data_IF_990873460590
#
_entry.id   IF_990873460590
#
_cell.length_a   1.000
_cell.length_b   1.000
_cell.length_c   1.000
_cell.angle_alpha   90.00
_cell.angle_beta   90.00
_cell.angle_gamma   90.00
#
_symmetry.space_group_name_H-M   'P 1'
#
loop_
_entity.id
_entity.type
_entity.pdbx_description
1 polymer ?
#
# COMPACT_ATOMS: atom_id res chain seq x y z
N UNK A 1 25.39 -3.70 -6.20
CA UNK A 1 24.74 -3.61 -6.08
C UNK A 1 24.11 -2.33 -5.73
N UNK A 2 22.39 -2.39 -6.37
CA UNK A 2 21.78 -1.03 -6.61
C UNK A 2 20.64 -1.03 -5.33
N UNK A 3 20.83 -0.73 -4.34
CA UNK A 3 19.93 -0.70 -3.17
C UNK A 3 19.04 0.53 -3.61
N UNK A 4 17.73 -0.45 -2.96
CA UNK A 4 16.40 0.50 -3.46
C UNK A 4 15.62 1.74 -2.37
N UNK A 5 15.85 1.08 -1.55
CA UNK A 5 15.55 1.64 -0.01
C UNK A 5 15.96 0.89 1.33
N UNK A 6 16.29 1.70 1.70
CA UNK A 6 16.35 1.14 3.33
C UNK A 6 15.50 1.43 4.61
N UNK A 7 15.05 0.01 5.06
CA UNK A 7 13.98 0.56 6.32
C UNK A 7 14.70 0.34 7.35
N UNK A 8 14.37 1.23 8.37
CA UNK A 8 15.35 1.88 9.44
C UNK A 8 13.91 1.54 10.58
N UNK A 9 14.12 0.79 11.40
CA UNK A 9 12.92 0.19 12.29
C UNK A 9 13.66 0.19 13.66
N UNK A 10 12.68 0.29 14.88
CA UNK A 10 12.64 -0.03 16.17
C UNK A 10 12.38 -1.63 16.10
N UNK A 11 14.15 -2.20 16.65
CA UNK A 11 13.35 -3.83 16.60
C UNK A 11 12.51 -4.15 17.73
N UNK A 12 12.39 -3.48 18.61
CA UNK A 12 11.58 -4.01 19.79
C UNK A 12 9.97 -3.73 19.39
N UNK A 13 9.48 -2.96 18.21
CA UNK A 13 8.09 -3.02 17.98
C UNK A 13 7.75 -2.91 16.34
N UNK A 14 8.93 -2.73 15.69
CA UNK A 14 8.89 -2.81 14.11
C UNK A 14 8.45 -1.66 13.59
N UNK A 15 8.25 -0.59 14.04
CA UNK A 15 7.69 0.84 13.93
C UNK A 15 9.22 1.52 12.82
N UNK A 16 8.38 1.98 11.78
CA UNK A 16 9.45 2.45 10.92
C UNK A 16 10.15 4.25 10.69
N UNK A 17 11.43 4.02 10.89
CA UNK A 17 11.86 5.26 11.82
C UNK A 17 12.31 5.98 10.64
N UNK A 18 12.51 5.84 9.21
CA UNK A 18 13.05 6.69 8.19
C UNK A 18 12.65 7.97 8.22
N UNK A 19 11.89 8.69 8.68
CA UNK A 19 10.75 9.80 8.43
C UNK A 19 11.20 10.75 9.81
N UNK A 20 11.56 9.85 10.91
CA UNK A 20 11.91 10.86 12.19
C UNK A 20 12.88 11.24 12.46
N UNK A 21 14.19 11.12 12.00
CA UNK A 21 15.33 11.39 11.77
C UNK A 21 16.38 12.83 11.87
N UNK A 22 15.11 13.97 11.79
CA UNK A 22 14.88 15.15 11.61
C UNK A 22 14.02 16.33 12.36
N UNK A 23 13.50 15.48 13.97
CA UNK A 23 13.25 15.92 14.97
C UNK A 23 14.47 16.66 16.05
N UNK A 24 14.11 18.10 16.27
CA UNK A 24 14.87 17.81 17.66
C UNK A 24 14.63 17.20 19.24
N UNK A 25 16.08 16.16 19.31
CA UNK A 25 15.63 15.93 20.37
C UNK A 25 15.53 17.14 21.63
N UNK A 26 14.25 17.06 22.27
CA UNK A 26 14.35 17.99 23.70
C UNK A 26 14.35 16.38 24.72
N UNK A 27 14.34 17.29 26.12
CA UNK A 27 15.19 16.08 27.27
C UNK A 27 13.57 15.42 27.31
N UNK A 28 12.24 15.85 26.93
CA UNK A 28 11.23 15.59 27.23
C UNK A 28 10.89 14.38 26.13
N UNK A 29 11.54 13.81 25.10
CA UNK A 29 11.42 12.86 24.38
C UNK A 29 11.95 11.69 23.90
N UNK A 30 12.91 11.81 25.10
CA UNK A 30 14.27 11.13 25.15
C UNK A 30 14.00 9.61 25.85
N UNK A 31 12.75 9.20 26.34
CA UNK A 31 12.25 8.42 26.28
C UNK A 31 11.56 7.65 25.55
N UNK A 32 11.11 7.92 24.57
CA UNK A 32 10.39 8.14 22.98
C UNK A 32 11.12 7.21 22.19
N UNK A 33 12.88 7.52 22.78
CA UNK A 33 13.75 7.28 21.32
C UNK A 33 13.65 5.23 21.84
N UNK A 34 13.84 4.87 20.36
CA UNK A 34 13.98 3.46 20.32
C UNK A 34 15.26 2.75 21.09
N UNK A 35 15.20 1.67 21.51
CA UNK A 35 16.49 1.06 22.59
C UNK A 35 17.00 0.69 21.76
N UNK A 36 17.07 0.19 21.10
CA UNK A 36 17.84 -0.43 19.55
C UNK A 36 16.99 -0.47 18.56
N UNK A 37 17.66 0.00 17.22
CA UNK A 37 17.42 -0.22 16.08
C UNK A 37 18.05 -1.21 15.11
N UNK A 38 16.87 -1.35 14.40
CA UNK A 38 17.72 -2.33 13.17
C UNK A 38 17.37 -2.32 11.72
N UNK A 39 18.07 -2.12 10.61
CA UNK A 39 17.48 -1.89 9.74
C UNK A 39 17.58 -3.75 8.30
N UNK A 40 16.98 -2.99 7.45
CA UNK A 40 16.46 -4.00 5.99
C UNK A 40 16.92 -3.06 4.79
N UNK A 41 17.56 -3.46 3.76
CA UNK A 41 17.71 -2.89 2.60
C UNK A 41 16.93 -3.89 1.31
N UNK A 42 16.04 -3.05 1.05
CA UNK A 42 15.32 -3.54 0.02
C UNK A 42 16.14 -3.22 -1.43
N UNK A 43 16.21 -4.16 -2.30
CA UNK A 43 16.49 -4.69 -3.34
C UNK A 43 15.79 -3.33 -3.81
N UNK A 44 16.67 -2.86 -5.08
CA UNK A 44 16.23 -1.90 -6.57
C UNK A 44 14.94 -2.38 -7.09
N UNK A 45 13.75 -1.58 -7.42
CA UNK A 45 12.38 -2.04 -7.46
C UNK A 45 11.54 -2.61 -6.73
N UNK A 46 12.03 -2.98 -5.20
CA UNK A 46 10.96 -3.96 -4.59
C UNK A 46 9.71 -3.48 -4.72
N UNK A 47 8.59 -4.32 -5.19
CA UNK A 47 7.14 -3.99 -4.97
C UNK A 47 6.18 -5.01 -4.51
N UNK A 48 7.24 -5.98 -3.52
CA UNK A 48 6.22 -7.23 -3.45
C UNK A 48 4.99 -6.51 -2.45
N UNK A 49 3.90 -7.44 -2.55
CA UNK A 49 3.07 -7.16 -1.49
C UNK A 49 2.44 -5.44 -2.27
N UNK A 50 2.58 -4.87 -3.21
CA UNK A 50 2.83 -3.54 -3.99
C UNK A 50 2.81 -2.14 -2.59
N UNK A 51 4.13 -2.67 -2.22
CA UNK A 51 4.68 -1.60 -1.52
C UNK A 51 5.12 -0.46 -2.48
N UNK A 52 5.10 -0.30 -3.35
CA UNK A 52 4.91 1.10 -3.72
C UNK A 52 3.99 2.39 -3.51
N UNK A 53 3.07 1.46 -3.34
CA UNK A 53 1.46 2.45 -2.79
C UNK A 53 1.21 2.03 -1.65
N UNK A 54 1.95 1.41 -0.52
CA UNK A 54 2.17 1.82 1.05
C UNK A 54 2.05 2.74 1.69
N UNK A 55 1.05 3.46 2.37
CA UNK A 55 1.27 4.50 3.09
C UNK A 55 1.81 4.17 4.36
N UNK A 56 1.03 3.12 5.45
CA UNK A 56 1.43 2.65 6.41
C UNK A 56 2.11 1.28 6.40
N UNK A 57 3.16 0.85 7.13
CA UNK A 57 3.96 -0.68 6.96
C UNK A 57 4.96 -0.54 8.39
N UNK A 58 5.04 -1.61 8.90
CA UNK A 58 6.04 -2.03 9.79
C UNK A 58 6.77 -3.23 9.24
N UNK A 59 7.78 -3.42 10.88
CA UNK A 59 8.39 -5.00 10.29
C UNK A 59 7.58 -5.57 11.27
N UNK A 60 7.63 -7.37 11.16
CA UNK A 60 6.76 -8.02 11.66
C UNK A 60 8.19 -9.01 12.64
N UNK A 61 8.22 -7.83 13.81
CA UNK A 61 9.69 -8.64 14.76
C UNK A 61 9.35 -9.93 15.42
N UNK A 62 7.98 -10.82 14.81
CA UNK A 62 8.30 -12.01 15.48
C UNK A 62 8.95 -12.66 14.65
N UNK A 63 9.72 -12.53 13.24
CA UNK A 63 10.01 -13.26 12.09
C UNK A 63 10.99 -12.79 12.17
N UNK A 64 12.40 -13.99 12.04
CA UNK A 64 13.46 -13.63 11.73
C UNK A 64 14.05 -12.80 10.55
N UNK A 65 14.38 -11.85 10.50
CA UNK A 65 14.96 -10.95 9.31
C UNK A 65 15.94 -11.55 8.47
N UNK A 66 16.61 -12.68 8.94
CA UNK A 66 17.86 -13.38 8.09
C UNK A 66 17.08 -14.15 6.87
N UNK A 67 15.98 -15.00 7.67
CA UNK A 67 15.62 -16.13 7.88
C UNK A 67 14.47 -15.71 6.76
N UNK A 68 13.69 -14.86 7.14
CA UNK A 68 12.14 -14.85 6.45
C UNK A 68 12.19 -14.06 4.77
N UNK A 69 11.06 -14.40 3.92
CA UNK A 69 10.97 -13.21 3.13
C UNK A 69 10.44 -11.89 3.21
N UNK A 70 10.90 -11.04 2.48
CA UNK A 70 11.07 -9.14 2.68
C UNK A 70 9.19 -9.74 2.85
N UNK A 71 8.36 -10.16 1.99
CA UNK A 71 7.16 -9.67 2.39
C UNK A 71 6.41 -10.17 3.17
N UNK A 72 7.12 -11.43 3.77
CA UNK A 72 6.52 -12.24 5.14
C UNK A 72 6.81 -10.93 6.16
N UNK A 73 7.71 -10.59 5.70
CA UNK A 73 8.35 -9.85 6.84
C UNK A 73 8.02 -8.28 7.18
N UNK A 74 7.50 -7.80 5.94
CA UNK A 74 7.19 -6.53 5.87
C UNK A 74 5.49 -6.25 6.05
N UNK A 75 4.82 -5.96 6.87
CA UNK A 75 3.34 -5.49 6.80
C UNK A 75 3.02 -4.29 6.72
N UNK A 76 1.83 -4.15 5.74
CA UNK A 76 1.33 -3.45 5.16
C UNK A 76 -0.26 -3.18 6.24
N UNK A 77 -0.02 -1.86 6.36
CA UNK A 77 -1.45 -1.39 6.97
C UNK A 77 -2.41 -0.49 6.52
N UNK A 78 -2.01 0.04 5.82
CA UNK A 78 -2.47 1.00 4.47
C UNK A 78 -1.66 1.26 3.28
N UNK A 79 -2.43 0.72 2.38
CA UNK A 79 -2.42 1.39 0.68
C UNK A 79 -3.07 2.77 0.80
N UNK A 80 -2.16 3.45 -0.36
CA UNK A 80 -2.64 4.49 -0.93
C UNK A 80 -4.18 4.19 -1.44
N UNK A 81 -5.08 4.82 -1.27
CA UNK A 81 -6.64 4.68 -1.93
C UNK A 81 -6.95 4.85 -3.15
N UNK A 82 -6.96 3.61 -3.98
CA UNK A 82 -7.09 3.73 -4.83
C UNK A 82 -8.58 5.04 -5.58
N UNK A 83 -7.68 6.01 -6.06
CA UNK A 83 -8.66 7.20 -7.02
C UNK A 83 -8.93 6.49 -8.50
N UNK A 84 -9.96 6.10 -8.53
CA UNK A 84 -10.64 5.65 -9.95
C UNK A 84 -10.11 7.35 -11.29
N UNK A 85 -9.40 6.60 -11.99
CA UNK A 85 -9.11 8.05 -12.83
C UNK A 85 -10.63 8.39 -13.44
N UNK A 86 -10.50 9.40 -14.44
CA UNK A 86 -11.46 9.52 -14.86
C UNK A 86 -11.86 9.10 -16.20
N UNK A 87 -11.11 8.57 -16.59
CA UNK A 87 -10.96 7.53 -17.83
C UNK A 87 -11.61 5.98 -17.69
N UNK A 88 -10.99 5.68 -16.54
CA UNK A 88 -11.86 4.28 -15.71
C UNK A 88 -13.49 4.50 -15.63
N UNK A 89 -13.63 6.09 -14.52
CA UNK A 89 -14.84 6.41 -14.71
C UNK A 89 -15.89 6.36 -15.84
N UNK A 90 -15.32 7.12 -17.05
CA UNK A 90 -15.98 6.83 -18.44
C UNK A 90 -16.38 5.94 -18.73
N UNK A 91 -15.48 4.93 -18.98
CA UNK A 91 -15.80 3.73 -19.41
C UNK A 91 -16.58 3.00 -18.83
N UNK A 92 -16.73 2.43 -17.39
CA UNK A 92 -17.57 2.28 -16.17
C UNK A 92 -19.22 3.21 -17.12
N UNK A 93 -19.17 3.91 -16.64
CA UNK A 93 -20.26 5.32 -16.85
C UNK A 93 -20.70 4.63 -18.39
N UNK A 94 -19.80 4.33 -19.40
CA UNK A 94 -20.33 3.89 -20.97
C UNK A 94 -20.86 2.45 -21.07
N UNK A 95 -19.74 1.87 -19.96
CA UNK A 95 -20.80 0.41 -19.76
C UNK A 95 -22.27 0.50 -19.67
N UNK A 96 -22.29 1.06 -18.54
CA UNK A 96 -23.57 1.29 -17.88
C UNK A 96 -24.61 1.26 -18.57
N UNK A 97 -24.65 2.99 -19.89
CA UNK A 97 -25.44 2.78 -20.67
C UNK A 97 -25.83 2.06 -21.46
N UNK A 98 -24.56 1.11 -22.23
CA UNK A 98 -25.14 0.59 -22.99
C UNK A 98 -25.54 -0.77 -22.68
N UNK A 99 -25.35 -1.22 -21.14
CA UNK A 99 -26.48 -1.98 -20.64
C UNK A 99 -27.68 -1.70 -20.21
N UNK A 100 -28.24 -0.54 -20.21
CA UNK A 100 -29.26 0.04 -20.29
C UNK A 100 -29.84 0.26 -21.40
N UNK A 101 -29.17 0.35 -22.57
CA UNK A 101 -29.96 0.36 -23.86
C UNK A 101 -30.28 -0.68 -24.25
N UNK A 102 -29.65 -1.45 -23.79
CA UNK A 102 -29.67 -3.21 -24.30
C UNK A 102 -31.02 -3.51 -23.66
N UNK A 103 -31.39 -3.36 -22.07
CA UNK A 103 -32.21 -3.51 -21.46
C UNK A 103 -33.42 -3.04 -22.03
N UNK A 104 -33.29 -1.59 -22.48
CA UNK A 104 -34.48 -1.12 -23.10
C UNK A 104 -35.09 -1.34 -24.42
N UNK A 105 -33.87 -2.09 -25.11
CA UNK A 105 -33.88 -2.60 -26.86
C UNK A 105 -34.76 -3.83 -26.76
N UNK A 106 -34.48 -5.17 -25.22
CA UNK A 106 -35.14 -6.04 -25.27
C UNK A 106 -36.95 -5.78 -24.88
N UNK A 107 -36.93 -5.16 -24.06
CA UNK A 107 -38.11 -4.77 -23.43
C UNK A 107 -39.13 -3.80 -24.46
N UNK A 108 -38.48 -3.12 -25.53
CA UNK A 108 -39.42 -2.74 -26.64
C UNK A 108 -39.74 -3.65 -27.76
N UNK A 109 -38.98 -4.19 -27.53
CA UNK A 109 -38.57 -5.84 -28.71
C UNK A 109 -40.26 -7.07 -28.47
N UNK A 110 -40.15 -7.13 -27.18
CA UNK A 110 -41.41 -7.76 -26.65
C UNK A 110 -42.53 -7.01 -26.83
N UNK A 111 -42.63 -5.85 -26.95
CA UNK A 111 -44.24 -5.05 -26.90
C UNK A 111 -44.77 -4.97 -28.68
N UNK A 112 -43.51 -5.98 -29.39
CA UNK A 112 -44.25 -5.30 -31.10
C UNK A 112 -45.39 -6.68 -31.70
N UNK A 113 -45.91 -7.04 -30.94
CA UNK A 113 -47.37 -8.06 -31.73
C UNK A 113 -47.88 -7.61 -32.41
N UNK A 114 -47.79 -7.74 -34.12
CA UNK A 114 -48.90 -7.51 -35.20
C UNK A 114 -48.93 -6.36 -35.41
#
# INVERSE_FOLDING_TARGET
MQFGKRLIFDKNTGVILNNSFGEIVTTSNIDLRPKEIDFIDLPYSYNENNFKNAIEYHIDISKNKNTSNLKDLIVITQYMERVETNEEKLKREKQELENQLLLQADNNLDGGIL
#
